data_IF_972939158494
#
_entry.id   IF_972939158494
#
_cell.length_a   1.000
_cell.length_b   1.000
_cell.length_c   1.000
_cell.angle_alpha   90.00
_cell.angle_beta   90.00
_cell.angle_gamma   90.00
#
_symmetry.space_group_name_H-M   'P 1'
#
loop_
_entity.id
_entity.type
_entity.pdbx_description
1 polymer ?
#
# COMPACT_ATOMS: atom_id res chain seq x y z
N UNK A 1 5.82 8.53 11.15
CA UNK A 1 7.09 8.48 11.81
C UNK A 1 8.16 7.78 10.86
N UNK A 2 9.60 7.83 10.44
CA UNK A 2 10.55 7.89 9.89
C UNK A 2 10.51 6.06 9.48
N UNK A 3 10.55 5.50 8.49
CA UNK A 3 10.40 4.31 8.06
C UNK A 3 11.49 3.28 9.10
N UNK A 4 12.82 4.13 9.20
CA UNK A 4 13.85 3.41 9.91
C UNK A 4 13.42 2.91 11.21
N UNK A 5 12.27 3.84 11.67
CA UNK A 5 11.97 3.24 13.44
C UNK A 5 10.90 2.11 13.13
N UNK A 6 10.12 1.99 12.40
CA UNK A 6 9.68 0.85 12.25
C UNK A 6 9.73 -0.01 11.63
N UNK A 7 10.54 -0.34 10.76
CA UNK A 7 10.85 -1.20 10.07
C UNK A 7 12.63 -1.58 10.35
N UNK A 8 12.78 -3.21 10.74
CA UNK A 8 14.35 -3.27 10.82
C UNK A 8 15.02 -3.21 9.06
N UNK A 9 13.95 -3.88 8.32
CA UNK A 9 14.30 -3.95 7.23
C UNK A 9 12.88 -3.60 5.97
N UNK A 10 13.57 -2.87 4.73
CA UNK A 10 12.13 -3.09 4.17
C UNK A 10 13.57 -3.01 2.34
N UNK A 11 12.43 -3.99 1.97
CA UNK A 11 12.86 -3.89 0.46
C UNK A 11 12.40 -3.26 -1.16
N UNK A 12 13.08 -2.13 -0.78
CA UNK A 12 12.72 -1.26 -2.08
C UNK A 12 12.23 -1.98 -3.70
N UNK A 13 12.87 -2.96 -3.88
CA UNK A 13 12.45 -3.51 -4.80
C UNK A 13 11.34 -4.23 -3.99
N UNK A 14 9.86 -3.92 -5.59
CA UNK A 14 8.65 -4.58 -5.37
C UNK A 14 9.15 -6.11 -5.44
N UNK A 15 8.12 -6.73 -4.82
CA UNK A 15 7.68 -8.35 -4.75
C UNK A 15 7.78 -8.64 -5.52
N UNK A 16 5.50 -7.80 -5.90
CA UNK A 16 5.42 -8.19 -6.91
C UNK A 16 3.93 -6.93 -7.26
N UNK A 17 3.30 -7.06 -8.20
CA UNK A 17 2.50 -5.81 -8.54
C UNK A 17 1.16 -6.75 -7.72
N UNK A 18 0.15 -5.96 -6.82
CA UNK A 18 -0.89 -6.09 -6.13
C UNK A 18 -1.70 -5.00 -6.93
N UNK A 19 -3.29 -5.75 -7.13
CA UNK A 19 -4.21 -4.84 -7.81
C UNK A 19 -4.37 -3.30 -8.04
N UNK A 20 -4.25 -2.46 -7.31
CA UNK A 20 -4.46 -1.03 -6.72
C UNK A 20 -2.68 -0.48 -6.52
N UNK A 21 -1.78 -1.14 -5.85
CA UNK A 21 -0.34 -1.24 -5.79
C UNK A 21 0.46 -2.07 -6.18
N UNK A 22 1.81 -2.36 -4.80
CA UNK A 22 2.87 -3.34 -4.96
C UNK A 22 2.93 -3.90 -3.47
N UNK A 23 3.33 -4.84 -3.76
CA UNK A 23 3.75 -5.35 -2.07
C UNK A 23 5.68 -5.48 -2.57
N UNK A 24 5.79 -5.40 -0.79
CA UNK A 24 7.03 -5.72 -0.55
C UNK A 24 7.62 -6.28 0.62
N UNK A 25 8.44 -6.68 0.46
CA UNK A 25 9.29 -7.72 1.83
C UNK A 25 9.82 -6.53 2.79
N UNK A 26 9.52 -6.79 4.14
CA UNK A 26 9.81 -5.88 5.20
C UNK A 26 10.10 -6.76 6.67
N UNK A 27 10.53 -6.22 7.32
CA UNK A 27 10.68 -6.91 8.83
C UNK A 27 10.32 -5.60 9.67
N UNK A 28 9.19 -6.06 10.20
CA UNK A 28 8.92 -4.78 11.64
C UNK A 28 9.60 -5.01 12.64
N UNK A 29 10.56 -3.83 13.20
CA UNK A 29 11.24 -3.89 14.59
C UNK A 29 10.15 -3.82 15.09
N UNK A 30 10.63 -4.63 16.68
CA UNK A 30 9.69 -4.83 18.15
C UNK A 30 10.50 -5.10 19.12
N UNK A 31 10.63 -4.77 19.97
CA UNK A 31 11.22 -4.91 21.28
C UNK A 31 11.43 -5.94 21.95
N UNK A 32 10.27 -6.89 21.62
CA UNK A 32 10.55 -8.70 21.79
C UNK A 32 11.34 -9.84 21.03
N UNK A 33 10.53 -9.54 19.38
CA UNK A 33 11.21 -10.13 18.45
C UNK A 33 11.04 -9.50 17.54
N UNK A 34 11.87 -9.32 16.20
CA UNK A 34 11.55 -8.82 15.12
C UNK A 34 10.14 -9.73 14.17
N UNK A 35 9.52 -8.92 13.54
CA UNK A 35 8.37 -10.08 12.44
C UNK A 35 8.52 -9.63 11.45
N UNK A 36 8.80 -10.74 10.46
CA UNK A 36 8.56 -10.98 8.78
C UNK A 36 7.19 -10.64 8.56
N UNK A 37 7.15 -9.43 7.53
CA UNK A 37 5.81 -8.31 6.76
C UNK A 37 5.55 -8.40 5.29
N UNK A 38 4.57 -8.62 5.02
CA UNK A 38 4.54 -8.05 3.43
C UNK A 38 3.95 -6.61 3.78
N UNK A 39 4.64 -5.78 2.82
CA UNK A 39 4.09 -4.35 3.20
C UNK A 39 2.97 -4.17 1.32
N UNK A 40 1.97 -3.89 1.64
CA UNK A 40 1.45 -3.10 0.20
C UNK A 40 1.13 -1.53 0.33
N UNK A 41 1.73 -1.39 -0.55
CA UNK A 41 1.96 0.30 -1.11
C UNK A 41 0.99 0.54 -1.96
N UNK A 42 -0.28 1.02 -1.69
CA UNK A 42 -1.22 2.03 -2.93
C UNK A 42 -0.21 3.11 -3.73
N UNK A 43 -0.69 3.08 -5.33
CA UNK A 43 -0.17 3.74 -6.27
C UNK A 43 -0.32 5.02 -5.99
N UNK A 44 0.46 6.10 -5.84
CA UNK A 44 -0.51 7.89 -5.50
C UNK A 44 -1.56 7.76 -6.26
N UNK A 45 -2.14 8.43 -5.93
CA UNK A 45 -3.53 9.57 -6.20
C UNK A 45 -4.54 8.76 -6.62
N UNK A 46 -4.56 7.38 -5.95
CA UNK A 46 -5.31 6.29 -5.71
C UNK A 46 -6.83 6.63 -5.72
N UNK A 47 -6.96 7.04 -4.43
CA UNK A 47 -8.36 7.96 -3.91
C UNK A 47 -9.18 8.51 -4.72
N UNK A 48 -8.41 9.86 -5.11
CA UNK A 48 -8.89 10.01 -6.35
C UNK A 48 -9.63 9.63 -7.81
N UNK A 49 -8.36 8.90 -7.91
CA UNK A 49 -8.86 7.48 -9.15
C UNK A 49 -10.48 6.93 -9.07
N UNK A 50 -10.00 6.66 -7.98
CA UNK A 50 -11.74 5.76 -7.43
C UNK A 50 -12.72 6.48 -7.13
N UNK A 51 -12.29 7.55 -6.43
CA UNK A 51 -13.65 8.54 -7.12
C UNK A 51 -14.26 9.24 -8.24
N UNK A 52 -13.69 9.82 -9.01
CA UNK A 52 -13.54 10.06 -10.27
C UNK A 52 -14.20 8.67 -10.68
N UNK A 53 -13.87 7.41 -10.51
CA UNK A 53 -14.79 6.28 -10.95
C UNK A 53 -15.84 5.99 -10.86
N UNK A 54 -16.16 6.02 -9.51
CA UNK A 54 -17.34 6.25 -8.83
C UNK A 54 -18.27 7.08 -9.20
N UNK A 55 -17.95 8.44 -9.03
CA UNK A 55 -18.88 9.48 -9.85
C UNK A 55 -19.07 9.28 -11.12
N UNK A 56 -18.72 8.72 -12.13
CA UNK A 56 -18.25 8.53 -13.62
C UNK A 56 -19.72 7.41 -13.52
N UNK A 57 -19.70 6.61 -12.70
CA UNK A 57 -20.84 5.08 -12.37
C UNK A 57 -22.04 5.94 -11.80
N UNK A 58 -22.04 6.98 -11.24
CA UNK A 58 -23.29 7.20 -10.87
C UNK A 58 -23.92 8.12 -12.29
N UNK A 59 -23.32 8.54 -12.91
CA UNK A 59 -23.72 9.54 -13.50
C UNK A 59 -24.31 8.71 -14.59
N UNK A 60 -23.65 7.30 -15.11
CA UNK A 60 -24.29 6.28 -16.07
C UNK A 60 -25.54 5.82 -15.32
N UNK A 61 -25.23 5.55 -14.42
CA UNK A 61 -26.42 4.08 -13.25
C UNK A 61 -27.69 5.29 -13.05
N UNK A 62 -27.44 6.45 -13.02
CA UNK A 62 -28.63 7.68 -13.02
C UNK A 62 -28.91 7.65 -10.99
N UNK A 63 -28.04 7.59 -10.75
CA UNK A 63 -28.36 7.20 -9.16
C UNK A 63 -27.55 7.82 -8.50
#
# INVERSE_FOLDING_TARGET
>A
APMEKIFQDFDETPLAAASIGQVHRATLRSKRKNVPVIVKIHRPNLAEACKRDLDLIKVVAKV
#
